data_IF_556376999365
#
_entry.id   IF_556376999365
#
_cell.length_a   1.000
_cell.length_b   1.000
_cell.length_c   1.000
_cell.angle_alpha   90.00
_cell.angle_beta   90.00
_cell.angle_gamma   90.00
#
_symmetry.space_group_name_H-M   'P 1'
#
loop_
_entity.id
_entity.type
_entity.pdbx_description
1 polymer ?
#
# COMPACT_ATOMS: atom_id res chain seq x y z
N UNK A 1 34.31 6.99 -7.28
CA UNK A 1 32.68 7.48 -8.23
C UNK A 1 31.92 6.28 -7.47
N UNK A 2 30.78 6.40 -6.96
CA UNK A 2 29.56 5.48 -6.55
C UNK A 2 28.82 6.27 -7.54
N UNK A 3 28.05 4.87 -8.49
CA UNK A 3 27.27 4.83 -9.38
C UNK A 3 25.95 4.63 -8.55
N UNK A 4 25.22 4.86 -7.47
CA UNK A 4 24.26 4.67 -7.15
C UNK A 4 23.19 4.38 -7.95
N UNK A 5 22.90 3.87 -9.15
CA UNK A 5 21.88 3.17 -9.57
C UNK A 5 21.31 2.16 -9.51
N UNK A 6 20.24 1.66 -8.14
CA UNK A 6 19.49 0.92 -7.69
C UNK A 6 18.85 0.30 -9.19
N UNK A 7 19.56 -0.98 -9.46
CA UNK A 7 18.95 -1.70 -10.66
C UNK A 7 17.29 -1.89 -10.91
N UNK A 8 17.23 -1.24 -11.76
CA UNK A 8 15.40 -1.68 -11.96
C UNK A 8 15.58 -3.19 -12.19
N UNK A 9 14.55 -3.47 -11.23
CA UNK A 9 13.83 -4.95 -11.16
C UNK A 9 12.65 -4.77 -10.26
N UNK A 10 11.95 -5.57 -10.44
CA UNK A 10 9.79 -5.80 -10.40
C UNK A 10 9.70 -5.55 -8.81
N UNK A 11 10.69 -5.87 -7.87
CA UNK A 11 10.58 -5.23 -6.20
C UNK A 11 10.97 -4.00 -6.00
N UNK A 12 11.27 -3.27 -6.83
CA UNK A 12 11.45 -1.46 -6.76
C UNK A 12 10.16 -0.90 -8.16
N UNK A 13 9.30 -1.57 -8.62
CA UNK A 13 8.54 -1.42 -9.35
C UNK A 13 7.20 -0.86 -8.62
N UNK A 14 6.15 0.18 -8.97
CA UNK A 14 5.02 0.57 -8.52
C UNK A 14 4.14 -0.39 -8.06
N UNK A 15 4.29 -1.36 -9.28
CA UNK A 15 3.12 -2.28 -9.87
C UNK A 15 3.29 -3.55 -9.10
N UNK A 16 4.40 -4.06 -8.22
CA UNK A 16 4.91 -4.94 -7.48
C UNK A 16 4.44 -5.02 -6.25
N UNK A 17 3.15 -6.04 -6.41
CA UNK A 17 2.54 -6.23 -4.77
C UNK A 17 3.63 -7.49 -4.17
N UNK A 18 4.12 -7.07 -3.23
CA UNK A 18 5.00 -8.14 -2.06
C UNK A 18 3.75 -8.60 -1.34
N UNK A 19 3.80 -9.85 -1.17
CA UNK A 19 3.45 -10.79 -0.24
C UNK A 19 3.59 -10.69 1.12
N UNK A 20 3.29 -10.63 2.19
CA UNK A 20 3.80 -10.73 3.20
C UNK A 20 2.89 -11.91 4.31
N UNK A 21 3.41 -12.41 5.18
CA UNK A 21 2.57 -13.52 5.98
C UNK A 21 2.60 -12.74 7.19
N UNK A 22 1.87 -12.88 7.95
CA UNK A 22 0.87 -12.15 9.22
C UNK A 22 1.48 -13.03 10.08
N UNK A 23 2.62 -12.70 11.26
CA UNK A 23 2.66 -13.21 12.48
C UNK A 23 2.46 -12.21 13.82
N UNK A 24 1.50 -12.42 14.51
CA UNK A 24 0.73 -11.68 16.42
C UNK A 24 1.15 -10.43 15.63
N UNK A 25 2.28 -9.23 15.85
CA UNK A 25 2.26 -8.21 15.79
C UNK A 25 2.86 -7.54 15.05
N UNK A 26 3.36 -8.46 13.71
CA UNK A 26 4.18 -8.31 12.31
C UNK A 26 3.92 -8.75 11.16
N UNK A 27 4.47 -8.06 10.15
CA UNK A 27 4.16 -8.56 8.55
C UNK A 27 5.85 -8.95 8.43
N UNK A 28 5.59 -10.09 7.80
CA UNK A 28 7.21 -10.81 7.46
C UNK A 28 7.69 -10.36 6.13
N UNK A 29 8.02 -10.22 5.20
CA UNK A 29 8.50 -10.54 3.45
C UNK A 29 8.17 -11.86 3.20
N UNK A 30 7.55 -12.29 2.45
CA UNK A 30 7.13 -13.65 1.71
C UNK A 30 7.99 -13.58 0.59
N UNK A 31 8.89 -14.45 0.21
CA UNK A 31 9.95 -14.94 -0.96
C UNK A 31 8.85 -14.82 -2.45
N UNK A 32 7.81 -14.28 -2.45
CA UNK A 32 6.69 -14.41 -3.18
C UNK A 32 5.90 -12.82 -3.47
N UNK A 33 5.37 -12.43 -4.91
CA UNK A 33 4.96 -11.39 -4.97
C UNK A 33 4.19 -11.20 -6.41
N UNK A 34 3.66 -10.31 -6.74
CA UNK A 34 2.93 -10.08 -8.17
C UNK A 34 3.28 -8.78 -9.03
N UNK A 35 2.97 -8.83 -10.47
CA UNK A 35 2.77 -7.47 -10.94
C UNK A 35 1.07 -7.60 -11.19
N UNK A 36 0.67 -5.77 -10.67
CA UNK A 36 -1.26 -5.50 -10.37
C UNK A 36 -0.68 -4.45 -11.64
N UNK A 37 0.01 -4.27 -12.53
CA UNK A 37 0.41 -3.50 -13.57
C UNK A 37 -1.32 -4.04 -14.61
N UNK A 38 -2.51 -3.34 -15.09
CA UNK A 38 -3.55 -3.72 -16.10
C UNK A 38 -2.86 -3.92 -17.47
N UNK A 39 -1.73 -3.38 -17.69
CA UNK A 39 -1.15 -3.20 -19.30
C UNK A 39 -0.49 -4.58 -19.13
N UNK A 40 0.36 -4.59 -18.36
CA UNK A 40 1.33 -5.70 -18.06
C UNK A 40 0.37 -6.89 -19.09
N UNK A 41 1.01 -7.68 -19.81
CA UNK A 41 0.70 -8.81 -20.11
C UNK A 41 0.66 -9.96 -19.20
N UNK A 42 0.41 -11.10 -19.27
CA UNK A 42 -0.02 -12.01 -18.66
C UNK A 42 1.32 -12.87 -18.40
N UNK A 43 1.91 -13.01 -19.31
CA UNK A 43 2.96 -13.77 -19.15
C UNK A 43 4.25 -12.88 -18.34
N UNK A 44 4.14 -11.38 -18.28
CA UNK A 44 4.59 -10.53 -17.97
C UNK A 44 4.52 -10.61 -16.26
N UNK A 45 3.24 -10.85 -15.78
CA UNK A 45 2.84 -11.19 -14.50
C UNK A 45 3.30 -12.60 -13.63
N UNK A 46 3.90 -13.17 -14.19
CA UNK A 46 4.34 -14.56 -13.86
C UNK A 46 5.95 -14.61 -14.51
N UNK A 47 6.51 -13.80 -14.92
CA UNK A 47 8.09 -13.62 -15.22
C UNK A 47 8.75 -13.37 -13.70
N UNK A 48 9.62 -14.30 -13.47
CA UNK A 48 10.61 -14.04 -12.06
C UNK A 48 11.32 -12.65 -12.15
N UNK A 49 11.46 -11.74 -10.65
CA UNK A 49 11.96 -10.85 -10.27
C UNK A 49 13.13 -10.04 -11.70
N UNK A 50 13.70 -10.48 -11.84
CA UNK A 50 15.14 -10.34 -13.29
C UNK A 50 14.51 -9.60 -14.60
N UNK A 51 13.31 -9.79 -14.71
CA UNK A 51 12.69 -8.95 -16.06
C UNK A 51 12.22 -7.82 -15.95
N UNK A 52 12.96 -6.63 -16.13
CA UNK A 52 11.86 -5.56 -16.31
C UNK A 52 11.32 -5.00 -17.04
N UNK A 53 9.76 -5.08 -17.29
CA UNK A 53 9.25 -4.14 -18.23
C UNK A 53 8.84 -3.29 -18.70
N UNK A 54 8.38 -2.86 -19.70
CA UNK A 54 8.44 -1.27 -20.74
C UNK A 54 7.20 -0.29 -19.82
N UNK A 55 6.62 -1.40 -18.82
CA UNK A 55 5.30 -0.28 -17.80
C UNK A 55 6.57 -0.16 -16.25
N UNK A 56 7.39 -0.38 -16.38
CA UNK A 56 8.39 0.00 -14.87
C UNK A 56 7.93 1.62 -14.68
N UNK A 57 7.45 1.81 -13.38
CA UNK A 57 7.75 2.73 -12.52
C UNK A 57 8.16 2.85 -11.37
N UNK A 58 8.68 4.23 -10.95
CA UNK A 58 9.77 3.99 -9.56
C UNK A 58 8.57 3.71 -8.39
N UNK A 59 9.03 3.11 -6.92
CA UNK A 59 8.12 2.25 -5.98
C UNK A 59 8.07 3.22 -4.92
N UNK A 60 8.66 4.73 -5.15
CA UNK A 60 8.45 6.02 -4.33
C UNK A 60 6.94 6.40 -5.20
N UNK A 61 6.28 6.32 -6.28
CA UNK A 61 5.18 6.85 -6.95
C UNK A 61 3.96 5.88 -6.58
N UNK A 62 3.95 4.66 -5.42
CA UNK A 62 3.15 3.65 -5.17
C UNK A 62 3.34 4.02 -3.10
N UNK A 63 4.42 4.64 -2.66
CA UNK A 63 4.67 4.53 -1.42
C UNK A 63 4.28 5.69 -1.28
N UNK A 64 4.25 7.13 -1.86
CA UNK A 64 3.58 8.36 -1.85
C UNK A 64 1.75 8.44 -1.63
N UNK A 65 1.26 7.41 -2.97
CA UNK A 65 -0.16 6.84 -2.57
C UNK A 65 -0.50 6.45 -1.83
N UNK A 66 0.19 5.32 -1.26
CA UNK A 66 -0.30 4.37 0.05
C UNK A 66 -0.02 5.74 1.28
N UNK A 67 0.55 6.52 1.57
CA UNK A 67 0.63 7.56 2.45
C UNK A 67 -0.46 8.24 2.58
N UNK A 68 -0.84 8.95 1.42
CA UNK A 68 -2.00 10.04 1.21
C UNK A 68 -3.22 8.97 1.31
N UNK A 69 -3.43 7.57 0.78
CA UNK A 69 -4.54 7.27 0.99
C UNK A 69 -5.07 6.90 2.52
N UNK A 70 -3.72 6.31 3.60
CA UNK A 70 -3.59 5.52 4.79
C UNK A 70 -4.31 7.35 5.61
N UNK A 71 -3.54 8.24 4.90
CA UNK A 71 -3.76 9.40 5.64
C UNK A 71 -5.58 9.90 5.66
N UNK A 72 -5.63 9.77 4.27
CA UNK A 72 -7.19 10.03 4.41
C UNK A 72 -8.23 9.06 5.25
N UNK A 73 -7.76 7.64 4.90
CA UNK A 73 -8.76 6.91 5.91
C UNK A 73 -8.53 7.22 7.62
N UNK A 74 -7.68 7.91 7.82
CA UNK A 74 -6.98 7.89 9.84
C UNK A 74 -8.27 9.40 9.70
N UNK A 75 -7.92 10.38 8.95
CA UNK A 75 -9.03 11.57 8.57
C UNK A 75 -10.59 11.56 8.46
N UNK A 76 -10.55 10.39 8.14
CA UNK A 76 -11.95 9.89 8.14
C UNK A 76 -12.74 9.43 8.75
N UNK A 77 -11.65 8.69 9.84
CA UNK A 77 -11.89 7.73 10.99
C UNK A 77 -12.39 8.23 12.33
N UNK A 78 -11.55 9.46 12.05
CA UNK A 78 -11.44 10.19 12.99
C UNK A 78 -12.96 11.28 12.94
N UNK A 79 -13.31 12.06 12.24
CA UNK A 79 -14.59 12.66 12.13
C UNK A 79 -15.74 11.08 12.36
N UNK A 80 -15.56 10.30 11.80
CA UNK A 80 -16.70 9.12 12.20
C UNK A 80 -16.74 8.98 14.27
N UNK A 81 -15.75 9.45 14.10
CA UNK A 81 -15.16 8.58 15.82
C UNK A 81 -15.94 10.23 16.64
N UNK A 82 -15.57 11.20 16.12
CA UNK A 82 -16.73 12.19 16.61
C UNK A 82 -17.77 12.57 16.24
N UNK A 83 -18.32 11.85 15.31
CA UNK A 83 -19.58 12.09 15.11
C UNK A 83 -20.23 11.11 16.42
N UNK A 84 -20.14 9.73 16.40
CA UNK A 84 -20.55 8.81 17.54
C UNK A 84 -20.20 9.70 18.62
N UNK A 85 -19.39 10.49 18.59
CA UNK A 85 -19.01 10.54 20.28
C UNK A 85 -20.24 12.17 20.32
N UNK A 86 -20.60 12.97 19.55
CA UNK A 86 -21.29 13.92 20.01
C UNK A 86 -22.97 12.99 19.96
N UNK A 87 -23.50 11.92 19.66
CA UNK A 87 -24.47 11.16 19.47
C UNK A 87 -24.61 10.68 20.96
N UNK A 88 -23.83 9.99 21.19
CA UNK A 88 -23.76 9.52 22.35
C UNK A 88 -23.74 10.50 23.74
N UNK A 89 -23.47 11.82 23.72
CA UNK A 89 -23.35 13.30 24.37
C UNK A 89 -24.66 13.16 24.86
N UNK A 90 -25.40 13.22 23.32
CA UNK A 90 -27.21 14.24 23.17
C UNK A 90 -27.96 13.21 23.97
N UNK A 91 -27.49 11.94 23.65
CA UNK A 91 -28.30 10.75 24.70
C UNK A 91 -27.97 10.81 25.62
N UNK A 92 -26.34 10.85 26.77
CA UNK A 92 -26.72 11.42 28.13
C UNK A 92 -27.44 12.80 28.46
N UNK A 93 -28.06 13.60 27.79
CA UNK A 93 -28.38 14.79 28.32
C UNK A 93 -29.77 14.76 28.07
N UNK A 94 -30.87 13.74 27.31
CA UNK A 94 -31.68 13.58 26.74
C UNK A 94 -32.60 12.52 28.58
N UNK A 95 -31.50 12.31 29.08
CA UNK A 95 -32.40 11.04 30.37
C UNK A 95 -32.36 11.88 31.55
N UNK A 96 -32.34 13.37 31.77
CA UNK A 96 -32.84 14.07 32.56
C UNK A 96 -34.28 14.67 32.19
#
# INVERSE_FOLDING_TARGET
MKNNKTEQNCENCRYYLQHYAKSNTYFTKVFCGHCTNPLAKARDKRKKYNIVCEHWEPIEIRERERKEAIERTLRNMAKQIESIAMILKDDEQGAE
#
